data_IF_876895442677
#
_entry.id   IF_876895442677
#
_cell.length_a   1.000
_cell.length_b   1.000
_cell.length_c   1.000
_cell.angle_alpha   90.00
_cell.angle_beta   90.00
_cell.angle_gamma   90.00
#
_symmetry.space_group_name_H-M   'P 1'
#
loop_
_entity.id
_entity.type
_entity.pdbx_description
1 polymer ?
#
# COMPACT_ATOMS: atom_id res chain seq x y z
N UNK A 1 -14.96 120.29 -76.27
CA UNK A 1 -13.82 118.79 -75.51
C UNK A 1 -14.33 118.26 -74.03
N UNK A 2 -14.97 118.96 -73.85
CA UNK A 2 -15.70 117.92 -72.63
C UNK A 2 -16.75 117.18 -72.84
N UNK A 3 -17.77 117.10 -74.07
CA UNK A 3 -18.41 116.44 -74.08
C UNK A 3 -17.96 114.88 -75.00
N UNK A 4 -16.87 115.07 -75.32
CA UNK A 4 -15.94 113.98 -75.83
C UNK A 4 -15.60 112.63 -75.16
N UNK A 5 -14.86 113.93 -73.98
CA UNK A 5 -14.31 112.86 -72.66
C UNK A 5 -15.02 112.16 -72.05
N UNK A 6 -16.70 112.81 -72.14
CA UNK A 6 -17.60 111.73 -70.72
C UNK A 6 -18.05 111.15 -71.37
N UNK A 7 -18.30 110.76 -73.32
CA UNK A 7 -18.46 109.33 -73.84
C UNK A 7 -17.63 108.24 -74.06
N UNK A 8 -16.32 109.00 -73.89
CA UNK A 8 -15.50 107.74 -73.89
C UNK A 8 -15.01 107.12 -72.34
N UNK A 9 -15.73 108.20 -71.22
CA UNK A 9 -15.17 107.65 -69.92
C UNK A 9 -16.04 106.17 -69.62
N UNK A 10 -17.22 105.63 -70.25
CA UNK A 10 -17.86 105.18 -69.72
C UNK A 10 -17.44 103.51 -70.53
N UNK A 11 -17.08 103.76 -71.78
CA UNK A 11 -16.19 102.82 -72.27
C UNK A 11 -14.13 102.31 -71.75
N UNK A 12 -14.07 103.30 -70.69
CA UNK A 12 -12.54 102.92 -70.49
C UNK A 12 -13.05 102.84 -68.74
N UNK A 13 -14.19 102.27 -68.51
CA UNK A 13 -14.69 102.00 -66.96
C UNK A 13 -14.98 100.78 -67.39
N UNK A 14 -15.85 100.63 -68.35
CA UNK A 14 -15.71 98.79 -68.80
C UNK A 14 -14.42 98.04 -69.22
N UNK A 15 -13.74 99.10 -69.82
CA UNK A 15 -12.53 98.21 -70.73
C UNK A 15 -11.45 98.23 -68.64
N UNK A 16 -11.62 98.96 -67.85
CA UNK A 16 -10.85 99.29 -66.78
C UNK A 16 -11.73 97.98 -65.92
N UNK A 17 -12.68 97.81 -66.14
CA UNK A 17 -13.73 96.44 -65.14
C UNK A 17 -13.58 95.45 -65.69
N UNK A 18 -13.14 94.78 -67.33
CA UNK A 18 -12.83 93.72 -67.65
C UNK A 18 -11.53 93.16 -67.35
N UNK A 19 -10.53 94.21 -66.80
CA UNK A 19 -9.39 93.73 -66.87
C UNK A 19 -9.39 93.33 -65.34
N UNK A 20 -9.84 94.19 -64.38
CA UNK A 20 -9.66 93.53 -62.96
C UNK A 20 -10.79 92.35 -63.10
N UNK A 21 -11.89 91.77 -63.64
CA UNK A 21 -12.34 90.83 -63.83
C UNK A 21 -11.51 89.78 -64.00
N UNK A 22 -11.00 90.12 -65.41
CA UNK A 22 -10.16 88.58 -66.07
C UNK A 22 -8.95 88.87 -64.61
N UNK A 23 -8.05 89.33 -64.05
CA UNK A 23 -7.66 89.33 -63.13
C UNK A 23 -7.79 88.72 -61.67
N UNK A 24 -9.09 89.20 -61.83
CA UNK A 24 -9.89 88.41 -60.33
C UNK A 24 -10.32 86.78 -60.62
N UNK A 25 -10.81 87.15 -61.62
CA UNK A 25 -10.43 85.24 -62.69
C UNK A 25 -9.92 84.47 -62.54
N UNK A 26 -8.26 85.20 -62.89
CA UNK A 26 -7.00 84.61 -62.97
C UNK A 26 -6.54 84.04 -61.17
N UNK A 27 -7.12 85.00 -60.28
CA UNK A 27 -6.68 84.40 -59.27
C UNK A 27 -7.32 83.67 -58.12
N UNK A 28 -8.57 83.35 -59.18
CA UNK A 28 -9.63 82.08 -58.52
C UNK A 28 -9.11 80.76 -58.98
N UNK A 29 -8.59 81.58 -60.57
CA UNK A 29 -8.36 79.90 -60.91
C UNK A 29 -6.91 79.22 -60.30
N UNK A 30 -5.93 80.09 -60.18
CA UNK A 30 -4.69 79.65 -59.46
C UNK A 30 -4.97 79.19 -57.95
N UNK A 31 -5.93 79.75 -57.38
CA UNK A 31 -6.24 79.22 -55.74
C UNK A 31 -6.87 78.13 -55.65
N UNK A 32 -8.13 77.82 -57.33
CA UNK A 32 -8.71 76.79 -57.54
C UNK A 32 -7.22 75.36 -57.75
N UNK A 33 -6.57 75.90 -58.30
CA UNK A 33 -5.46 75.15 -59.06
C UNK A 33 -4.49 74.37 -57.91
N UNK A 34 -4.06 75.55 -56.93
CA UNK A 34 -3.36 74.79 -55.94
C UNK A 34 -4.71 73.82 -54.78
N UNK A 35 -5.29 74.79 -54.27
CA UNK A 35 -6.49 73.81 -53.47
C UNK A 35 -6.60 72.38 -54.17
N UNK A 36 -6.96 72.45 -55.00
CA UNK A 36 -7.01 71.04 -56.16
C UNK A 36 -5.93 70.27 -55.34
N UNK A 37 -4.71 70.43 -56.08
CA UNK A 37 -3.52 70.03 -55.84
C UNK A 37 -3.19 69.72 -54.55
N UNK A 38 -3.30 70.65 -53.40
CA UNK A 38 -2.94 70.42 -52.42
C UNK A 38 -4.23 69.19 -51.48
N UNK A 39 -5.72 69.44 -52.24
CA UNK A 39 -6.76 68.03 -51.81
C UNK A 39 -6.11 66.54 -52.35
N UNK A 40 -5.84 66.70 -53.66
CA UNK A 40 -5.00 65.67 -54.07
C UNK A 40 -4.39 64.47 -53.75
N UNK A 41 -3.13 66.04 -52.99
CA UNK A 41 -2.19 65.62 -52.05
C UNK A 41 -2.40 64.72 -50.95
N UNK A 42 -2.76 65.80 -49.85
CA UNK A 42 -3.45 65.45 -48.74
C UNK A 42 -4.89 63.59 -48.68
N UNK A 43 -5.43 63.83 -50.09
CA UNK A 43 -6.13 62.47 -49.80
C UNK A 43 -4.98 60.95 -50.70
N UNK A 44 -3.93 61.38 -51.41
CA UNK A 44 -2.91 60.81 -51.84
C UNK A 44 -2.06 60.00 -50.35
N UNK A 45 -1.88 61.12 -49.44
CA UNK A 45 -1.03 60.85 -48.11
C UNK A 45 -2.12 59.62 -47.15
N UNK A 46 -3.50 60.49 -47.91
CA UNK A 46 -4.21 59.73 -46.46
C UNK A 46 -4.65 58.12 -47.06
N UNK A 47 -4.94 58.16 -48.39
CA UNK A 47 -5.11 56.47 -48.99
C UNK A 47 -3.28 55.66 -48.49
N UNK A 48 -2.57 56.34 -48.53
CA UNK A 48 -1.77 55.99 -48.27
C UNK A 48 -1.18 55.38 -46.95
N UNK A 49 -1.10 56.52 -45.61
CA UNK A 49 -1.36 55.84 -44.69
C UNK A 49 -2.61 55.00 -44.16
N UNK A 50 -3.95 54.99 -44.78
CA UNK A 50 -4.62 53.95 -44.33
C UNK A 50 -4.50 52.96 -45.01
N UNK A 51 -4.13 52.63 -45.68
CA UNK A 51 -3.39 51.34 -46.27
C UNK A 51 -2.36 50.56 -45.50
N UNK A 52 -1.38 51.58 -45.21
CA UNK A 52 -0.53 51.45 -44.00
C UNK A 52 -1.15 50.93 -43.24
N UNK A 53 -1.49 51.68 -42.34
CA UNK A 53 -2.13 51.57 -41.12
C UNK A 53 -2.95 50.12 -40.74
N UNK A 54 -3.93 49.85 -41.76
CA UNK A 54 -4.69 48.65 -42.40
C UNK A 54 -4.19 47.24 -42.05
N UNK A 55 -2.55 47.38 -43.26
CA UNK A 55 -2.11 46.24 -43.45
C UNK A 55 -1.41 45.83 -41.84
N UNK A 56 -0.79 47.10 -41.61
CA UNK A 56 0.28 46.63 -40.22
C UNK A 56 -1.20 46.41 -39.07
N UNK A 57 -2.38 47.08 -38.59
CA UNK A 57 -3.16 46.35 -37.82
C UNK A 57 -3.64 44.60 -38.22
N UNK A 58 -3.61 44.58 -39.63
CA UNK A 58 -3.99 43.33 -39.47
C UNK A 58 -2.73 42.40 -39.40
N UNK A 59 -1.58 42.49 -40.04
CA UNK A 59 -0.80 41.63 -39.42
C UNK A 59 -0.41 41.69 -38.14
N UNK A 60 -0.38 42.54 -37.08
CA UNK A 60 -0.54 42.63 -35.39
C UNK A 60 -1.51 41.90 -34.97
N UNK A 61 -2.87 42.15 -35.49
CA UNK A 61 -4.10 41.21 -34.77
C UNK A 61 -3.45 39.58 -35.33
N UNK A 62 -3.70 39.12 -36.70
CA UNK A 62 -3.18 37.38 -36.89
C UNK A 62 -1.78 37.46 -35.75
N UNK A 63 -1.01 38.25 -35.72
CA UNK A 63 0.04 37.37 -35.00
C UNK A 63 0.05 37.48 -33.43
N UNK A 64 -0.72 38.27 -32.72
CA UNK A 64 -1.20 38.08 -31.70
C UNK A 64 -2.06 37.00 -31.44
N UNK A 65 -3.38 37.06 -32.15
CA UNK A 65 -4.01 36.18 -32.41
C UNK A 65 -3.19 34.27 -32.26
N UNK A 66 -2.28 34.60 -33.72
CA UNK A 66 -1.56 33.22 -33.45
C UNK A 66 -0.59 32.99 -32.22
N UNK A 67 0.04 33.78 -31.85
CA UNK A 67 0.15 33.84 -30.54
C UNK A 67 -0.34 32.75 -28.92
N UNK A 68 -1.48 33.76 -28.93
CA UNK A 68 -2.42 33.58 -28.06
C UNK A 68 -3.14 31.77 -28.30
N UNK A 69 -3.08 31.45 -29.27
CA UNK A 69 -3.76 30.45 -29.76
C UNK A 69 -2.45 29.45 -29.59
N UNK A 70 -1.40 29.40 -30.47
CA UNK A 70 -0.44 28.46 -29.81
C UNK A 70 0.18 28.58 -28.07
N UNK A 71 -0.10 29.49 -27.75
CA UNK A 71 0.34 29.90 -26.21
C UNK A 71 -0.77 28.19 -25.71
N UNK A 72 -1.99 28.74 -25.58
CA UNK A 72 -3.62 28.00 -24.97
C UNK A 72 -2.98 26.67 -25.33
N UNK A 73 -2.52 26.20 -26.40
CA UNK A 73 -2.58 24.91 -27.11
C UNK A 73 -1.35 24.13 -26.43
N UNK A 74 0.11 25.03 -26.31
CA UNK A 74 0.90 24.33 -25.55
C UNK A 74 0.71 24.59 -24.00
N UNK A 75 -0.12 25.23 -22.94
CA UNK A 75 -0.64 24.97 -21.87
C UNK A 75 -1.23 23.87 -21.89
N UNK A 76 -2.39 23.41 -23.06
CA UNK A 76 -3.43 22.74 -23.25
C UNK A 76 -2.86 21.47 -23.00
N UNK A 77 -1.57 21.57 -23.65
CA UNK A 77 -1.34 19.58 -24.23
C UNK A 77 -0.24 19.79 -22.96
N UNK A 78 0.40 20.86 -22.02
CA UNK A 78 1.33 20.46 -21.04
C UNK A 78 0.74 20.24 -19.48
N UNK A 79 -0.25 20.50 -19.34
CA UNK A 79 -1.53 20.05 -18.73
C UNK A 79 -2.19 18.92 -18.53
N UNK A 80 -2.06 18.86 -20.21
CA UNK A 80 -2.54 17.49 -19.96
C UNK A 80 -1.37 16.24 -20.33
N UNK A 81 -0.05 16.64 -20.12
CA UNK A 81 0.69 15.33 -20.19
C UNK A 81 1.08 15.29 -18.52
N UNK A 82 1.11 16.73 -17.89
CA UNK A 82 1.17 16.44 -16.81
C UNK A 82 0.28 15.75 -15.57
N UNK A 83 -1.14 15.80 -16.02
CA UNK A 83 -2.35 15.34 -15.58
C UNK A 83 -2.26 13.42 -15.63
N UNK A 84 -1.85 13.15 -17.04
CA UNK A 84 -1.92 12.15 -17.31
C UNK A 84 -0.31 11.10 -16.40
N UNK A 85 0.68 12.27 -16.42
CA UNK A 85 2.24 11.32 -15.53
C UNK A 85 1.41 11.50 -14.22
N UNK A 86 0.52 12.47 -13.57
CA UNK A 86 -0.30 12.07 -12.14
C UNK A 86 -0.95 11.42 -12.15
N UNK A 87 -1.84 10.94 -13.08
CA UNK A 87 -2.59 9.94 -12.85
C UNK A 87 -2.11 7.94 -13.30
N UNK A 88 -0.98 8.38 -13.84
CA UNK A 88 -0.15 7.13 -14.52
C UNK A 88 0.41 6.85 -12.83
N UNK A 89 1.43 7.75 -12.47
CA UNK A 89 1.55 7.96 -10.84
C UNK A 89 1.13 7.40 -10.04
N UNK A 90 0.09 7.85 -9.75
CA UNK A 90 -0.97 7.51 -8.59
C UNK A 90 -1.88 6.34 -8.90
N UNK A 91 -1.59 5.57 -10.04
CA UNK A 91 -2.55 4.48 -10.66
C UNK A 91 -1.32 3.44 -10.63
N UNK A 92 -0.35 3.71 -10.53
CA UNK A 92 1.25 2.73 -10.06
C UNK A 92 1.27 2.76 -8.74
N UNK A 93 1.07 3.76 -7.78
CA UNK A 93 1.13 3.41 -6.62
C UNK A 93 -0.22 2.84 -6.10
N UNK A 94 -1.33 3.07 -6.69
CA UNK A 94 -2.20 2.18 -5.94
C UNK A 94 -1.93 0.70 -6.49
N UNK A 95 -1.70 0.12 -7.71
CA UNK A 95 -1.79 -1.18 -7.77
C UNK A 95 -0.25 -1.56 -6.97
N UNK A 96 0.47 -0.63 -6.57
CA UNK A 96 1.72 -1.01 -5.83
C UNK A 96 0.91 -1.89 -4.25
N UNK A 97 0.65 -0.72 -3.49
CA UNK A 97 -0.33 -0.85 -2.80
C UNK A 97 -1.47 -1.72 -2.34
N UNK A 98 -2.23 -2.30 -3.69
CA UNK A 98 -3.30 -3.42 -3.77
C UNK A 98 -2.28 -4.68 -3.44
N UNK A 99 -1.20 -4.49 -4.50
CA UNK A 99 -0.33 -5.98 -4.62
C UNK A 99 0.39 -6.55 -2.94
N UNK A 100 0.89 -5.11 -2.56
CA UNK A 100 1.39 -5.08 -1.26
C UNK A 100 0.48 -5.71 -0.20
N UNK A 101 -1.02 -5.14 -0.02
CA UNK A 101 -1.98 -5.44 0.63
C UNK A 101 -2.65 -7.01 0.44
N UNK A 102 -2.49 -7.27 -1.16
CA UNK A 102 -3.14 -8.70 -0.82
C UNK A 102 -2.07 -9.76 -0.74
N UNK A 103 -0.43 -9.36 -0.70
CA UNK A 103 0.49 -10.71 -0.89
C UNK A 103 0.03 -10.78 1.22
N UNK A 104 0.42 -9.43 2.10
CA UNK A 104 0.07 -9.37 3.08
C UNK A 104 -1.07 -10.19 4.15
N UNK A 105 -2.31 -10.14 3.02
CA UNK A 105 -3.50 -10.55 3.48
C UNK A 105 -3.48 -12.15 3.11
N UNK A 106 -2.62 -12.65 2.43
CA UNK A 106 -2.20 -14.02 1.89
C UNK A 106 -1.49 -14.67 2.95
N UNK A 107 -0.23 -13.81 3.36
CA UNK A 107 0.45 -14.32 4.33
C UNK A 107 0.03 -14.57 5.84
N UNK A 108 -0.43 -13.53 6.08
CA UNK A 108 -1.55 -13.48 7.65
C UNK A 108 -2.53 -14.58 7.06
N UNK A 109 -3.44 -14.92 6.20
CA UNK A 109 -4.17 -15.73 6.79
C UNK A 109 -3.40 -17.42 6.25
N UNK A 110 -2.65 -17.63 5.34
CA UNK A 110 -1.55 -18.73 5.72
C UNK A 110 -1.30 -19.46 7.01
N UNK A 111 -0.97 -18.41 7.86
CA UNK A 111 -0.29 -18.70 9.24
C UNK A 111 -1.28 -18.35 10.30
N UNK A 112 -2.32 -17.68 10.29
CA UNK A 112 -3.21 -17.93 11.09
C UNK A 112 -4.32 -18.67 11.12
N UNK A 113 -4.38 -19.46 10.41
CA UNK A 113 -5.63 -21.09 10.59
C UNK A 113 -4.19 -21.84 11.54
N UNK A 114 -2.87 -21.90 11.03
CA UNK A 114 -1.94 -23.00 11.77
C UNK A 114 -1.80 -22.41 13.51
N UNK A 115 -1.61 -21.08 13.35
CA UNK A 115 -1.02 -20.64 14.78
C UNK A 115 -2.78 -20.87 15.53
N UNK A 116 -3.68 -20.77 14.74
CA UNK A 116 -4.88 -20.98 15.94
C UNK A 116 -5.28 -22.58 16.20
N UNK A 117 -4.67 -23.43 15.23
CA UNK A 117 -4.99 -24.88 15.39
C UNK A 117 -3.44 -25.02 16.62
N UNK A 118 -2.22 -24.77 16.55
CA UNK A 118 -1.17 -25.23 17.90
C UNK A 118 -2.03 -24.35 19.47
N UNK A 119 -2.14 -23.01 19.02
CA UNK A 119 -3.18 -22.62 20.26
C UNK A 119 -4.36 -23.42 21.06
N UNK A 120 -5.12 -23.89 20.26
CA UNK A 120 -6.37 -25.01 20.36
C UNK A 120 -5.85 -26.34 21.23
N UNK A 121 -4.56 -26.69 20.31
CA UNK A 121 -3.70 -28.14 20.43
C UNK A 121 -3.18 -27.91 21.95
N UNK A 122 -2.50 -27.04 22.36
CA UNK A 122 -2.12 -26.34 23.59
C UNK A 122 -2.77 -26.08 24.69
N UNK A 123 -3.80 -25.41 24.69
CA UNK A 123 -5.43 -25.46 25.46
C UNK A 123 -5.89 -27.22 25.67
N UNK A 124 -5.66 -28.05 24.63
CA UNK A 124 -6.47 -29.78 24.71
C UNK A 124 -5.29 -30.25 25.87
N UNK A 125 -3.87 -29.78 25.60
CA UNK A 125 -2.82 -30.75 26.20
C UNK A 125 -2.79 -30.28 27.20
N UNK A 126 -2.71 -28.86 27.98
CA UNK A 126 -2.98 -28.66 28.83
C UNK A 126 -3.75 -28.80 30.06
N UNK A 127 -5.13 -29.32 29.33
CA UNK A 127 -6.57 -29.81 30.23
C UNK A 127 -6.13 -31.19 30.54
N UNK A 128 -5.22 -32.40 29.56
CA UNK A 128 -5.40 -32.79 29.64
C UNK A 128 -4.02 -33.44 30.65
N UNK A 129 -2.75 -32.77 31.18
CA UNK A 129 -1.90 -32.53 31.90
C UNK A 129 -2.70 -32.14 32.99
N UNK A 130 -3.67 -31.53 33.37
CA UNK A 130 -4.03 -31.08 34.57
C UNK A 130 -4.93 -32.00 34.41
N UNK A 131 -5.77 -33.05 34.17
CA UNK A 131 -6.09 -34.74 34.33
C UNK A 131 -5.31 -35.26 34.56
N UNK A 132 -4.08 -35.60 34.18
CA UNK A 132 -3.01 -36.71 34.85
C UNK A 132 -2.27 -36.10 35.84
N UNK A 133 -2.43 -34.61 36.38
CA UNK A 133 -1.75 -34.17 37.76
C UNK A 133 -2.73 -34.31 38.71
N UNK A 134 -3.59 -34.23 38.53
CA UNK A 134 -5.10 -34.43 39.82
C UNK A 134 -5.00 -35.89 39.88
N UNK A 135 -5.03 -36.99 39.28
CA UNK A 135 -4.99 -37.82 39.20
C UNK A 135 -3.75 -38.72 39.92
N UNK A 136 -2.40 -38.21 39.49
CA UNK A 136 -0.69 -38.00 40.05
C UNK A 136 -1.14 -37.82 42.11
N UNK A 137 -1.94 -36.66 42.06
CA UNK A 137 -1.98 -36.22 43.17
C UNK A 137 -2.90 -37.05 43.97
N UNK A 138 -4.15 -37.70 43.35
CA UNK A 138 -4.58 -38.64 44.15
C UNK A 138 -4.15 -39.51 44.71
N UNK A 139 -3.13 -40.13 43.37
CA UNK A 139 -2.59 -41.44 44.22
C UNK A 139 -1.21 -41.30 45.08
N UNK A 140 -1.03 -40.48 45.18
CA UNK A 140 -0.16 -39.85 46.25
C UNK A 140 -0.49 -39.40 47.64
N UNK A 141 -1.49 -38.83 47.17
CA UNK A 141 -2.67 -38.44 48.81
C UNK A 141 -2.95 -39.66 49.30
N UNK A 142 -3.83 -40.99 48.23
CA UNK A 142 -4.38 -42.70 48.87
C UNK A 142 -2.66 -42.86 49.58
N UNK A 143 -1.24 -43.11 49.37
CA UNK A 143 -0.24 -43.54 49.27
C UNK A 143 -0.60 -43.17 50.80
N UNK A 144 -0.15 -41.95 50.94
CA UNK A 144 -0.07 -41.27 52.32
C UNK A 144 -0.80 -41.71 53.49
N UNK A 145 -2.06 -41.46 53.01
CA UNK A 145 -3.63 -42.11 54.04
C UNK A 145 -3.31 -43.51 53.90
N UNK A 146 -2.76 -44.37 53.04
CA UNK A 146 -2.74 -45.88 53.56
C UNK A 146 -1.64 -45.92 54.81
N UNK A 147 -0.63 -44.94 54.21
CA UNK A 147 0.75 -45.66 54.99
C UNK A 147 0.44 -44.92 56.57
N UNK A 148 -0.28 -44.05 56.43
CA UNK A 148 -0.41 -43.53 58.08
C UNK A 148 -1.44 -43.99 58.40
N UNK A 149 -2.38 -44.67 58.35
CA UNK A 149 -3.21 -45.78 58.78
C UNK A 149 -2.87 -46.92 59.21
N UNK A 150 -2.05 -47.67 58.16
CA UNK A 150 -0.76 -49.36 58.67
C UNK A 150 -0.23 -48.63 59.66
N UNK A 151 0.34 -47.36 59.92
CA UNK A 151 1.03 -46.90 60.84
C UNK A 151 0.72 -46.44 62.40
N UNK A 152 -0.55 -46.01 62.24
CA UNK A 152 -1.74 -46.01 63.63
C UNK A 152 -1.94 -47.44 63.53
N UNK A 153 -2.20 -48.38 62.70
CA UNK A 153 -2.58 -49.63 63.06
C UNK A 153 -1.59 -51.00 63.71
N UNK A 154 -0.07 -50.38 63.56
CA UNK A 154 0.83 -51.00 63.83
C UNK A 154 1.02 -50.42 65.45
N UNK A 155 1.12 -49.23 65.61
CA UNK A 155 1.08 -48.30 67.00
C UNK A 155 -0.26 -49.05 68.25
N UNK A 156 -0.96 -49.87 67.96
CA UNK A 156 -2.11 -50.22 68.34
C UNK A 156 -2.18 -51.24 68.77
N UNK A 157 -1.17 -52.08 68.08
CA UNK A 157 -0.77 -53.65 68.30
C UNK A 157 -1.75 -54.16 67.38
N UNK A 158 -3.04 -53.61 66.83
CA UNK A 158 -3.64 -54.64 65.99
C UNK A 158 -3.35 -55.64 65.19
N UNK A 159 -3.60 -56.66 65.00
CA UNK A 159 -3.02 -57.60 63.83
C UNK A 159 -3.54 -57.23 62.43
N UNK A 160 -3.08 -56.93 61.72
CA UNK A 160 -2.99 -56.68 60.07
C UNK A 160 -2.63 -57.72 59.66
N UNK A 161 -4.11 -58.74 58.65
CA UNK A 161 -3.67 -59.79 58.54
C UNK A 161 -2.47 -59.79 57.56
N UNK A 162 -1.31 -59.25 57.12
CA UNK A 162 -0.54 -59.27 56.58
C UNK A 162 0.80 -59.16 57.45
N UNK A 163 1.14 -60.29 57.73
CA UNK A 163 1.97 -60.82 59.19
C UNK A 163 3.69 -60.59 58.10
N UNK A 164 3.85 -59.33 58.11
CA UNK A 164 5.47 -59.20 57.45
C UNK A 164 6.43 -60.20 57.72
N UNK A 165 6.19 -60.78 59.15
CA UNK A 165 7.10 -62.07 59.16
C UNK A 165 7.13 -63.62 58.72
N UNK A 166 6.00 -63.63 57.88
CA UNK A 166 5.72 -64.57 56.91
C UNK A 166 6.50 -64.00 55.82
N UNK A 167 6.99 -65.43 54.89
CA UNK A 167 7.66 -65.28 54.10
C UNK A 167 6.35 -64.87 52.68
N UNK A 168 5.34 -65.02 52.85
CA UNK A 168 4.23 -65.32 51.71
C UNK A 168 3.67 -63.75 52.17
N UNK A 169 3.51 -62.67 53.68
CA UNK A 169 3.30 -61.50 53.67
C UNK A 169 4.28 -60.52 53.28
N UNK A 170 5.66 -60.51 53.74
CA UNK A 170 6.69 -59.84 52.68
C UNK A 170 6.82 -60.11 51.54
N UNK A 171 6.73 -60.95 50.73
CA UNK A 171 6.66 -60.98 48.94
C UNK A 171 5.11 -60.13 48.98
N UNK A 172 4.51 -60.63 49.48
CA UNK A 172 2.97 -59.88 48.67
C UNK A 172 2.78 -58.06 49.18
N UNK A 173 3.31 -57.72 50.37
CA UNK A 173 4.06 -55.96 50.36
C UNK A 173 4.89 -55.47 49.28
N UNK A 174 5.69 -56.18 48.96
CA UNK A 174 6.62 -55.74 47.75
C UNK A 174 6.33 -55.73 46.71
N UNK A 175 5.22 -56.82 46.37
CA UNK A 175 4.73 -56.50 45.12
C UNK A 175 3.72 -55.65 44.82
N UNK A 176 2.53 -55.35 46.32
CA UNK A 176 1.82 -53.79 45.93
C UNK A 176 2.69 -52.69 45.64
N UNK A 177 3.67 -52.61 46.81
CA UNK A 177 4.91 -51.32 46.77
C UNK A 177 5.45 -51.57 45.24
N UNK A 178 5.39 -52.05 44.43
CA UNK A 178 5.98 -51.97 43.11
C UNK A 178 5.08 -51.85 42.47
N UNK A 179 3.90 -52.32 42.19
CA UNK A 179 2.79 -51.91 41.55
C UNK A 179 2.81 -50.03 41.26
N UNK A 180 2.35 -50.16 42.87
CA UNK A 180 1.97 -48.88 43.12
C UNK A 180 2.67 -47.97 42.71
N UNK A 181 4.39 -47.94 42.84
CA UNK A 181 5.73 -47.51 42.00
C UNK A 181 5.80 -47.52 40.56
N UNK A 182 5.46 -48.49 39.60
CA UNK A 182 4.89 -48.19 38.82
C UNK A 182 3.89 -47.56 37.99
N UNK A 183 2.59 -47.55 39.09
CA UNK A 183 1.77 -46.57 38.74
C UNK A 183 1.90 -45.01 38.86
N UNK A 184 2.76 -44.92 39.42
CA UNK A 184 2.95 -43.42 40.05
C UNK A 184 4.10 -43.27 38.71
N UNK A 185 4.99 -44.28 38.26
CA UNK A 185 6.23 -43.33 37.30
C UNK A 185 5.15 -43.79 36.02
N UNK A 186 4.17 -44.35 35.66
CA UNK A 186 3.72 -44.46 34.53
C UNK A 186 2.54 -42.91 34.14
N UNK A 187 1.40 -42.44 35.56
CA UNK A 187 0.92 -41.55 35.64
C UNK A 187 1.89 -39.75 35.37
N UNK A 188 3.41 -39.91 36.34
CA UNK A 188 4.04 -39.28 35.96
C UNK A 188 4.69 -38.76 34.64
N UNK A 189 4.71 -39.64 34.09
CA UNK A 189 5.15 -39.90 32.28
C UNK A 189 4.22 -39.41 31.75
N UNK A 190 3.15 -39.22 32.16
CA UNK A 190 1.66 -38.96 31.87
C UNK A 190 1.14 -37.46 31.49
N UNK A 191 1.88 -37.07 32.66
CA UNK A 191 1.56 -35.50 33.52
C UNK A 191 2.66 -34.88 32.48
N UNK A 192 3.91 -35.53 32.36
CA UNK A 192 5.13 -34.71 31.50
C UNK A 192 5.27 -34.77 30.09
N UNK A 193 4.36 -35.66 29.33
CA UNK A 193 4.27 -35.79 27.88
C UNK A 193 3.41 -35.22 27.62
N UNK A 194 2.25 -34.95 28.50
CA UNK A 194 1.10 -33.79 28.19
C UNK A 194 1.48 -31.95 27.96
N UNK A 195 2.37 -32.25 29.02
CA UNK A 195 2.93 -30.55 29.38
C UNK A 195 3.80 -30.12 28.35
N UNK A 196 4.98 -31.23 27.57
CA UNK A 196 5.61 -30.96 26.84
C UNK A 196 5.05 -31.07 25.73
N UNK A 197 4.05 -31.67 25.20
CA UNK A 197 3.23 -31.40 23.92
C UNK A 197 2.63 -30.40 24.02
N UNK A 198 2.06 -29.72 25.16
CA UNK A 198 1.64 -28.29 24.99
C UNK A 198 2.77 -27.27 25.31
N UNK A 199 3.59 -27.08 25.63
CA UNK A 199 5.00 -26.18 25.49
C UNK A 199 5.49 -26.14 24.40
N UNK A 200 5.40 -27.72 23.34
CA UNK A 200 5.58 -27.75 21.67
C UNK A 200 4.79 -26.91 21.06
N UNK A 201 3.62 -27.06 21.25
CA UNK A 201 2.45 -26.66 20.83
C UNK A 201 2.36 -24.94 20.91
N UNK A 202 3.05 -24.60 21.94
CA UNK A 202 3.22 -22.89 22.54
C UNK A 202 4.30 -22.79 21.57
N UNK A 203 5.19 -22.87 21.21
CA UNK A 203 6.34 -22.49 20.65
C UNK A 203 6.21 -22.43 19.42
N UNK A 204 5.42 -23.64 18.83
CA UNK A 204 4.99 -23.76 17.50
C UNK A 204 4.10 -22.35 16.98
N UNK A 205 3.10 -21.82 17.91
CA UNK A 205 2.27 -20.40 17.89
C UNK A 205 2.80 -19.17 17.69
N UNK A 206 4.25 -19.40 18.82
CA UNK A 206 4.77 -18.05 18.83
C UNK A 206 5.62 -18.33 17.99
N UNK A 207 6.04 -18.89 16.82
CA UNK A 207 7.19 -19.10 15.78
C UNK A 207 6.32 -18.55 14.41
N UNK A 208 5.21 -18.95 14.56
CA UNK A 208 4.16 -18.20 13.64
C UNK A 208 3.31 -17.31 13.62
N UNK A 209 3.81 -16.45 15.20
CA UNK A 209 3.77 -15.19 15.12
C UNK A 209 5.06 -14.05 14.96
N UNK A 210 6.33 -14.64 15.09
CA UNK A 210 7.55 -14.32 14.97
C UNK A 210 7.80 -14.27 13.62
N UNK A 211 7.24 -15.30 12.80
CA UNK A 211 7.45 -15.32 11.15
C UNK A 211 6.59 -14.10 10.89
N UNK A 212 5.55 -13.90 11.28
CA UNK A 212 4.50 -12.62 10.69
C UNK A 212 5.32 -11.32 11.17
N UNK A 213 6.02 -11.05 12.31
CA UNK A 213 6.24 -9.87 12.57
C UNK A 213 7.59 -9.77 11.78
N UNK A 214 8.37 -10.83 11.62
CA UNK A 214 9.72 -10.30 10.53
C UNK A 214 8.99 -10.45 9.07
N UNK A 215 8.27 -10.88 8.96
CA UNK A 215 7.58 -10.40 6.84
C UNK A 215 6.87 -9.30 7.63
N UNK A 216 6.54 -8.65 8.55
CA UNK A 216 5.96 -7.42 7.76
C UNK A 216 6.65 -6.31 7.93
N UNK A 217 7.91 -6.53 9.38
CA UNK A 217 9.44 -5.78 9.09
C UNK A 217 10.76 -6.05 7.80
N UNK A 218 10.46 -7.14 7.26
CA UNK A 218 11.63 -7.47 5.98
C UNK A 218 10.94 -7.74 4.89
N UNK A 219 10.95 -7.33 3.82
CA UNK A 219 10.42 -7.38 2.66
C UNK A 219 11.38 -8.26 2.17
N UNK A 220 12.00 -8.99 2.25
CA UNK A 220 12.65 -10.56 2.28
C UNK A 220 12.93 -10.52 3.18
N UNK A 221 12.73 -12.02 3.59
CA UNK A 221 12.65 -13.15 4.16
C UNK A 221 13.55 -13.89 3.39
N UNK A 222 14.46 -14.55 3.51
CA UNK A 222 15.78 -15.60 2.98
C UNK A 222 15.05 -16.63 2.77
N UNK A 223 15.27 -17.35 1.80
CA UNK A 223 14.81 -18.69 1.46
C UNK A 223 14.93 -20.02 2.45
N UNK A 224 16.27 -19.69 3.25
CA UNK A 224 16.60 -20.61 4.23
C UNK A 224 15.70 -20.48 5.16
N UNK A 225 15.74 -19.29 5.86
CA UNK A 225 15.03 -18.98 6.99
C UNK A 225 13.25 -19.12 6.97
N UNK A 226 13.21 -18.83 5.94
CA UNK A 226 11.21 -19.31 5.69
C UNK A 226 11.06 -21.03 5.71
N UNK A 227 12.04 -21.89 5.44
CA UNK A 227 12.12 -23.28 5.55
C UNK A 227 12.45 -23.69 6.73
N UNK A 228 13.21 -23.27 7.39
CA UNK A 228 13.32 -23.33 8.82
C UNK A 228 11.79 -22.79 9.85
N UNK A 229 11.52 -22.35 9.48
CA UNK A 229 10.22 -21.39 10.08
C UNK A 229 8.63 -22.86 10.02
N UNK A 230 8.99 -23.05 8.59
CA UNK A 230 7.94 -23.82 8.43
C UNK A 230 8.12 -25.47 8.43
N UNK A 231 9.58 -25.52 8.38
CA UNK A 231 10.03 -26.97 9.37
C UNK A 231 9.82 -27.21 10.63
N UNK A 232 9.70 -25.96 11.18
CA UNK A 232 9.75 -26.18 12.69
C UNK A 232 8.27 -26.15 13.01
N UNK A 233 7.17 -25.35 12.27
CA UNK A 233 5.61 -25.19 12.04
C UNK A 233 5.12 -26.79 12.06
N UNK A 234 5.80 -27.22 10.68
CA UNK A 234 5.14 -28.75 10.30
C UNK A 234 6.02 -29.99 10.72
N UNK A 235 7.05 -29.84 11.57
CA UNK A 235 7.78 -31.46 11.93
C UNK A 235 6.68 -32.34 12.99
N UNK A 236 7.15 -33.23 13.85
CA UNK A 236 6.53 -34.00 14.21
C UNK A 236 6.77 -33.72 15.76
N UNK A 237 6.11 -33.38 16.52
CA UNK A 237 6.59 -33.44 17.90
C UNK A 237 7.14 -34.44 18.89
N UNK A 238 8.28 -34.82 19.14
CA UNK A 238 8.93 -35.67 19.69
C UNK A 238 8.71 -35.84 21.61
N UNK A 239 7.58 -36.89 21.13
CA UNK A 239 7.33 -37.35 22.40
C UNK A 239 8.39 -38.22 22.88
N UNK A 240 8.84 -37.94 24.18
CA UNK A 240 9.75 -38.84 24.81
C UNK A 240 9.42 -40.29 25.22
N UNK A 241 7.92 -40.57 24.67
CA UNK A 241 7.76 -42.32 24.70
C UNK A 241 7.97 -42.84 23.39
N UNK A 242 8.33 -42.30 22.83
CA UNK A 242 8.72 -43.21 21.17
C UNK A 242 9.89 -42.59 20.85
N UNK A 243 11.28 -43.03 21.49
CA UNK A 243 12.62 -43.12 20.96
C UNK A 243 12.16 -43.96 19.26
N UNK A 244 11.81 -43.82 18.36
CA UNK A 244 12.50 -44.23 17.21
C UNK A 244 11.89 -43.45 15.87
N UNK A 245 12.94 -43.42 15.00
CA UNK A 245 12.64 -42.98 13.67
C UNK A 245 12.09 -41.95 13.50
N UNK A 246 12.71 -40.63 13.31
CA UNK A 246 12.60 -39.11 12.67
C UNK A 246 12.35 -39.65 10.64
N UNK A 247 11.22 -39.96 10.77
CA UNK A 247 11.06 -39.67 8.87
C UNK A 247 11.29 -38.04 8.84
N UNK A 248 12.76 -37.83 8.33
CA UNK A 248 13.19 -35.88 7.97
C UNK A 248 11.79 -36.23 7.12
N UNK A 249 11.18 -34.99 7.14
CA UNK A 249 10.13 -35.17 5.56
C UNK A 249 11.02 -34.66 4.55
N UNK A 250 10.49 -36.30 3.21
CA UNK A 250 11.11 -36.34 1.97
C UNK A 250 10.30 -35.26 1.23
N UNK A 251 11.74 -34.17 1.28
CA UNK A 251 12.03 -33.09 -0.05
C UNK A 251 10.38 -32.83 -1.16
N UNK A 252 9.03 -32.62 -0.53
CA UNK A 252 7.80 -33.07 -0.85
C UNK A 252 7.30 -31.46 -1.18
N UNK A 253 7.71 -30.39 -0.46
CA UNK A 253 6.85 -29.37 -0.87
C UNK A 253 7.73 -28.26 -2.00
N UNK A 254 8.67 -28.43 -2.38
CA UNK A 254 9.68 -28.24 -3.89
C UNK A 254 9.01 -29.06 -4.65
N UNK A 255 8.82 -30.14 -4.61
CA UNK A 255 8.38 -31.15 -5.92
C UNK A 255 6.47 -30.81 -6.15
N UNK A 256 5.80 -30.47 -5.06
CA UNK A 256 4.33 -29.77 -5.19
C UNK A 256 4.42 -28.97 -5.54
N UNK A 257 4.83 -27.79 -6.00
CA UNK A 257 5.20 -26.58 -6.86
C UNK A 257 5.90 -26.64 -8.17
N UNK A 258 6.44 -27.92 -7.94
CA UNK A 258 6.87 -28.05 -9.58
C UNK A 258 5.78 -28.66 -10.35
N UNK A 259 4.85 -29.92 -9.72
CA UNK A 259 4.00 -31.06 -10.49
C UNK A 259 2.61 -30.00 -10.86
N UNK A 260 2.52 -27.91 -10.42
CA UNK A 260 1.32 -27.90 -10.57
C UNK A 260 1.48 -26.53 -11.77
N UNK A 261 2.65 -26.66 -11.82
CA UNK A 261 3.09 -26.21 -13.15
C UNK A 261 3.68 -26.37 -14.48
N UNK A 262 3.44 -28.20 -14.86
CA UNK A 262 2.90 -28.44 -15.80
C UNK A 262 1.65 -28.86 -16.44
#
# INVERSE_FOLDING_TARGET
MLAYEFEMQDESIITKRRISEKASFATLRNRLGETTNKLVKEVDEFQTSFTQWYGETKKSQIEEFSHAQNSREGEFANNQIERNTEFEQTMSDFKANITELENTYHEKLRLEKPAQYWHKKASEYKTNGNKWARILAGILIGGFIFFGLSFLYWLNAKNIGLELNSLQGAVLFATIVTIYAIAIQATSKMVFSSYHLQRDAEEREQLAYVYLAITHEQKEIDAESRKIVLQALFSRADTGLLKDSSPTMPGGLAELIKSTKS
#
